data_IF_211334911719
#
_entry.id   IF_211334911719
#
_cell.length_a   1.000
_cell.length_b   1.000
_cell.length_c   1.000
_cell.angle_alpha   90.00
_cell.angle_beta   90.00
_cell.angle_gamma   90.00
#
_symmetry.space_group_name_H-M   'P 1'
#
loop_
_entity.id
_entity.type
_entity.pdbx_description
1 polymer ?
#
# COMPACT_ATOMS: atom_id res chain seq x y z
N UNK A 1 -16.39 -2.85 4.52
CA UNK A 1 -14.82 -4.08 4.64
C UNK A 1 -15.25 -4.32 3.49
N UNK A 2 -13.73 -4.56 3.03
CA UNK A 2 -14.03 -5.24 1.24
C UNK A 2 -14.48 -6.57 1.07
N UNK A 3 -14.87 -6.71 -0.02
CA UNK A 3 -15.20 -8.35 -0.50
C UNK A 3 -14.21 -8.74 -1.64
N UNK A 4 -13.58 -9.72 -1.32
CA UNK A 4 -12.87 -10.68 -2.29
C UNK A 4 -11.64 -9.44 -2.77
N UNK A 5 -11.23 -9.59 -4.11
CA UNK A 5 -10.77 -8.97 -4.64
C UNK A 5 -11.40 -7.26 -5.17
N UNK A 6 -10.98 -6.12 -4.09
CA UNK A 6 -11.21 -5.11 -3.81
C UNK A 6 -10.40 -4.16 -3.90
N UNK A 7 -10.86 -3.07 -5.17
CA UNK A 7 -9.98 -1.53 -5.43
C UNK A 7 -10.86 -0.71 -4.93
N UNK A 8 -10.22 0.10 -4.23
CA UNK A 8 -10.72 1.55 -3.73
C UNK A 8 -10.19 2.63 -3.89
N UNK A 9 -10.42 3.75 -4.53
CA UNK A 9 -10.06 4.93 -5.22
C UNK A 9 -10.53 5.64 -3.88
N UNK A 10 -9.32 6.37 -3.05
CA UNK A 10 -9.81 7.20 -2.02
C UNK A 10 -9.95 8.54 -2.37
N UNK A 11 -9.69 8.46 -4.02
CA UNK A 11 -9.72 10.40 -4.35
C UNK A 11 -11.22 10.78 -4.47
N UNK A 12 -12.02 9.35 -4.70
CA UNK A 12 -13.23 9.77 -5.09
C UNK A 12 -14.05 10.81 -3.70
N UNK A 13 -15.42 11.01 -4.37
CA UNK A 13 -15.90 12.44 -3.94
C UNK A 13 -16.40 11.73 -2.13
N UNK A 14 -17.31 10.19 -2.68
CA UNK A 14 -17.41 9.92 -1.09
C UNK A 14 -16.28 9.92 -0.29
N UNK A 15 -15.08 9.95 -0.15
CA UNK A 15 -13.99 9.53 0.66
C UNK A 15 -13.31 11.14 0.87
N UNK A 16 -13.39 11.93 0.02
CA UNK A 16 -13.10 13.70 -0.16
C UNK A 16 -14.22 14.34 0.84
N UNK A 17 -15.17 14.20 0.91
CA UNK A 17 -16.11 15.18 1.23
C UNK A 17 -15.81 16.05 2.68
N UNK A 18 -15.98 17.23 2.86
CA UNK A 18 -15.16 17.79 4.03
C UNK A 18 -13.71 17.45 4.79
N UNK A 19 -13.08 16.56 3.60
CA UNK A 19 -11.77 16.02 4.12
C UNK A 19 -10.78 16.94 3.17
N UNK A 20 -9.16 16.82 3.71
CA UNK A 20 -8.14 16.93 2.52
C UNK A 20 -8.11 15.65 1.69
N UNK A 21 -7.88 16.06 0.36
CA UNK A 21 -7.21 14.57 -0.81
C UNK A 21 -6.13 13.98 0.36
N UNK A 22 -6.31 12.53 -0.03
CA UNK A 22 -5.96 11.21 0.19
C UNK A 22 -4.40 11.46 0.32
N UNK A 23 -3.91 11.83 -0.54
CA UNK A 23 -3.06 12.36 -1.24
C UNK A 23 -1.97 13.05 -0.25
N UNK A 24 -2.84 14.01 -0.14
CA UNK A 24 -2.10 15.34 0.82
C UNK A 24 -2.41 14.49 2.73
N UNK A 25 -3.67 14.07 2.87
CA UNK A 25 -3.58 13.89 3.90
C UNK A 25 -3.66 12.19 4.60
N UNK A 26 -2.76 10.97 4.38
CA UNK A 26 -3.41 9.87 4.30
C UNK A 26 -3.88 9.21 5.40
N UNK A 27 -4.56 9.85 6.32
CA UNK A 27 -4.97 9.49 7.35
C UNK A 27 -6.21 8.05 7.21
N UNK A 28 -6.91 8.00 6.45
CA UNK A 28 -8.08 7.56 5.91
C UNK A 28 -7.11 6.38 5.09
N UNK A 29 -6.19 6.72 4.63
CA UNK A 29 -5.76 5.28 3.87
C UNK A 29 -4.81 4.71 4.93
N UNK A 30 -4.35 4.79 6.21
CA UNK A 30 -3.67 4.32 7.11
C UNK A 30 -4.79 3.46 7.95
N UNK A 31 -5.87 4.41 7.99
CA UNK A 31 -6.97 3.90 9.16
C UNK A 31 -7.30 2.38 8.46
N UNK A 32 -7.94 2.72 6.83
CA UNK A 32 -8.15 1.32 6.15
C UNK A 32 -7.27 0.51 5.78
N UNK A 33 -5.90 1.05 5.71
CA UNK A 33 -4.70 -0.11 5.62
C UNK A 33 -4.29 -0.97 6.73
N UNK A 34 -4.87 -0.79 7.99
CA UNK A 34 -4.76 -1.36 8.90
C UNK A 34 -5.55 -2.12 9.31
N UNK A 35 -7.00 -1.90 8.80
CA UNK A 35 -8.37 -2.53 8.87
C UNK A 35 -8.48 -3.88 7.61
N UNK A 36 -7.56 -3.82 6.90
CA UNK A 36 -7.56 -4.34 5.69
C UNK A 36 -6.55 -5.47 6.18
N UNK A 37 -5.33 -5.00 6.63
CA UNK A 37 -4.33 -5.73 7.45
C UNK A 37 -4.81 -6.80 8.35
N UNK A 38 -5.81 -6.53 9.42
CA UNK A 38 -6.49 -7.22 10.31
C UNK A 38 -7.15 -8.42 9.66
N UNK A 39 -7.65 -8.47 8.23
CA UNK A 39 -8.66 -9.32 7.79
C UNK A 39 -8.04 -10.16 7.93
N UNK A 40 -8.03 -11.94 7.83
CA UNK A 40 -7.09 -12.84 7.85
C UNK A 40 -7.33 -13.11 6.51
N UNK A 41 -8.78 -13.06 5.87
CA UNK A 41 -8.73 -13.36 4.41
C UNK A 41 -7.99 -12.58 3.27
N UNK A 42 -7.76 -11.55 3.72
CA UNK A 42 -6.49 -10.48 2.97
C UNK A 42 -5.34 -11.13 2.90
N UNK A 43 -4.93 -11.77 1.72
CA UNK A 43 -3.43 -11.96 1.34
C UNK A 43 -2.34 -10.97 0.75
N UNK A 44 -3.29 -10.24 0.08
CA UNK A 44 -2.39 -9.22 -0.05
C UNK A 44 -2.48 -7.87 -0.46
N UNK A 45 -2.04 -6.90 -0.08
CA UNK A 45 -2.40 -4.98 -0.08
C UNK A 45 -1.20 -4.60 -1.33
N UNK A 46 -2.01 -3.79 -2.25
CA UNK A 46 -1.45 -3.30 -3.13
C UNK A 46 -1.41 -1.53 -2.76
N UNK A 47 -0.10 -0.98 -2.62
CA UNK A 47 -0.65 0.45 -2.73
C UNK A 47 0.19 1.34 -3.22
N UNK A 48 0.31 2.46 -3.87
CA UNK A 48 0.71 3.59 -4.57
C UNK A 48 1.05 4.47 -3.77
N UNK A 49 1.98 5.00 -4.07
CA UNK A 49 2.65 6.54 -3.65
C UNK A 49 2.67 7.41 -4.76
N UNK A 50 2.48 8.51 -4.87
CA UNK A 50 2.31 9.76 -5.37
C UNK A 50 3.22 10.65 -4.99
N UNK A 51 4.27 11.38 -5.96
CA UNK A 51 4.97 12.02 -5.17
C UNK A 51 4.77 13.64 -6.34
N UNK A 52 5.59 14.59 -5.62
CA UNK A 52 5.43 15.77 -6.18
C UNK A 52 4.46 16.62 -5.63
N UNK A 53 4.19 17.64 -6.40
CA UNK A 53 3.20 18.58 -6.08
C UNK A 53 1.62 18.24 -5.40
N UNK A 54 1.49 18.90 -4.36
CA UNK A 54 -0.26 18.35 -4.48
C UNK A 54 0.33 16.95 -3.81
N UNK A 55 0.98 16.69 -3.20
CA UNK A 55 0.85 14.94 -2.40
C UNK A 55 1.70 15.35 -1.01
N UNK A 56 1.92 14.24 -0.29
CA UNK A 56 2.26 14.84 1.44
C UNK A 56 4.01 14.77 0.74
N UNK A 57 4.05 15.34 2.17
CA UNK A 57 5.63 15.96 1.96
C UNK A 57 6.69 14.47 2.06
N UNK A 58 6.47 13.17 2.40
CA UNK A 58 6.89 12.18 2.62
C UNK A 58 5.82 10.75 2.92
N UNK A 59 5.24 10.65 1.97
CA UNK A 59 4.38 9.65 1.41
C UNK A 59 4.65 8.51 1.71
N UNK A 60 5.92 7.63 1.53
CA UNK A 60 5.88 6.59 1.91
C UNK A 60 6.10 6.32 3.73
N UNK A 61 7.04 7.41 4.32
CA UNK A 61 7.38 7.30 5.52
C UNK A 61 6.33 7.55 6.73
N UNK A 62 5.11 8.59 6.01
CA UNK A 62 3.96 8.29 6.65
C UNK A 62 3.35 7.01 7.08
N UNK A 63 3.42 5.98 6.00
CA UNK A 63 2.60 4.61 5.89
C UNK A 63 3.84 4.16 7.01
N UNK A 64 4.81 3.88 6.86
CA UNK A 64 5.97 3.00 7.21
C UNK A 64 5.40 2.34 8.67
N UNK A 65 4.74 3.23 9.65
CA UNK A 65 4.48 2.60 10.92
C UNK A 65 3.56 1.50 10.78
N UNK A 66 2.45 1.88 9.86
CA UNK A 66 1.34 0.93 9.71
C UNK A 66 1.89 -0.02 9.32
N UNK A 67 2.13 -0.28 8.34
CA UNK A 67 3.27 -1.17 7.23
C UNK A 67 3.93 -2.37 8.09
N UNK A 68 4.74 -1.66 9.04
CA UNK A 68 5.39 -2.62 10.14
C UNK A 68 4.59 -3.41 10.90
N UNK A 69 3.51 -2.24 11.64
CA UNK A 69 2.48 -3.31 12.41
C UNK A 69 1.87 -4.14 11.83
N UNK A 70 1.54 -4.13 10.35
CA UNK A 70 0.63 -5.12 9.52
C UNK A 70 0.79 -6.28 9.74
N UNK A 71 2.94 -6.55 9.10
CA UNK A 71 3.50 -7.28 8.66
C UNK A 71 3.91 -7.90 10.21
N UNK A 72 3.88 -7.38 11.53
CA UNK A 72 4.49 -7.71 12.48
C UNK A 72 3.09 -8.74 13.15
N UNK A 73 1.32 -7.81 12.92
CA UNK A 73 0.79 -8.48 13.23
C UNK A 73 0.18 -9.98 12.92
N UNK A 74 0.57 -9.75 11.38
CA UNK A 74 0.41 -11.15 10.11
C UNK A 74 1.37 -12.17 10.93
N UNK A 75 2.42 -11.89 10.91
CA UNK A 75 3.44 -12.66 11.51
C UNK A 75 3.17 -13.60 13.07
N UNK A 76 2.76 -12.52 13.83
CA UNK A 76 2.09 -13.24 15.29
C UNK A 76 1.18 -14.56 15.13
N UNK A 77 0.18 -13.75 13.78
CA UNK A 77 -1.05 -14.73 14.16
C UNK A 77 -0.50 -15.88 12.66
N UNK A 78 0.47 -16.06 12.35
CA UNK A 78 0.51 -16.99 12.01
C UNK A 78 0.97 -17.24 10.25
N UNK A 79 0.53 -16.65 10.14
CA UNK A 79 -0.85 -15.65 8.49
C UNK A 79 1.23 -15.09 7.78
N UNK A 80 1.31 -15.21 6.20
CA UNK A 80 1.95 -14.59 5.63
C UNK A 80 1.00 -13.20 5.16
N UNK A 81 1.34 -11.78 5.16
CA UNK A 81 0.63 -10.62 4.72
C UNK A 81 1.58 -9.87 3.65
N UNK A 82 1.62 -10.17 2.32
CA UNK A 82 2.02 -9.43 1.21
C UNK A 82 1.36 -8.00 1.28
N UNK A 83 2.91 -7.14 1.05
CA UNK A 83 2.30 -5.84 0.78
C UNK A 83 3.30 -5.03 -0.40
N UNK A 84 2.24 -4.72 -1.13
CA UNK A 84 2.78 -3.96 -2.84
C UNK A 84 3.12 -2.76 -3.19
N UNK A 85 4.44 -2.09 -3.18
CA UNK A 85 3.96 -0.61 -2.94
C UNK A 85 4.57 -0.41 -4.55
N UNK A 86 4.19 0.19 -5.11
CA UNK A 86 4.09 1.22 -6.69
C UNK A 86 4.46 2.55 -5.98
N UNK A 87 5.52 3.43 -6.49
CA UNK A 87 5.55 4.64 -6.29
C UNK A 87 5.91 5.73 -7.71
N UNK A 88 4.76 6.86 -8.03
CA UNK A 88 4.92 7.67 -9.02
C UNK A 88 5.74 8.62 -9.32
N UNK A 89 6.19 8.93 -9.67
CA UNK A 89 7.20 10.18 -9.60
C UNK A 89 8.36 10.40 -10.41
N UNK A 90 9.30 11.38 -10.61
CA UNK A 90 10.29 11.53 -11.06
C UNK A 90 11.33 11.48 -10.62
N UNK A 91 12.58 11.80 -11.08
CA UNK A 91 13.87 11.56 -10.65
C UNK A 91 13.99 13.09 -10.02
N UNK A 92 13.24 14.36 -10.28
CA UNK A 92 13.12 15.75 -9.85
C UNK A 92 12.27 15.90 -8.60
N UNK A 93 12.12 14.76 -8.48
CA UNK A 93 10.76 15.12 -7.07
C UNK A 93 11.23 14.77 -5.52
N UNK A 94 10.85 15.22 -4.39
CA UNK A 94 11.10 15.33 -3.58
C UNK A 94 10.20 15.36 -2.25
N UNK A 95 10.59 14.23 -1.81
CA UNK A 95 11.49 13.03 -1.18
C UNK A 95 11.84 12.53 -2.74
N UNK A 96 13.20 11.90 -2.84
CA UNK A 96 13.75 11.30 -4.24
C UNK A 96 12.61 10.29 -3.97
N UNK A 97 12.31 9.92 -5.84
CA UNK A 97 12.21 8.68 -5.32
C UNK A 97 12.66 7.39 -5.25
N UNK A 98 14.03 7.44 -5.62
CA UNK A 98 14.61 6.34 -5.21
C UNK A 98 14.90 6.06 -3.37
N UNK A 99 14.66 7.41 -2.84
CA UNK A 99 14.39 7.40 -1.12
C UNK A 99 13.20 6.74 -1.09
N UNK A 100 12.14 6.83 -1.39
CA UNK A 100 10.96 5.85 -1.09
C UNK A 100 10.85 5.08 -1.77
N UNK A 101 10.98 4.34 -2.78
CA UNK A 101 11.29 2.65 -2.90
C UNK A 101 12.21 2.26 -1.83
N UNK A 102 13.24 3.11 -1.37
CA UNK A 102 14.61 1.95 -0.57
C UNK A 102 13.56 1.85 1.18
N UNK A 103 12.97 3.04 1.26
CA UNK A 103 12.04 2.97 2.41
C UNK A 103 11.03 1.99 2.31
N UNK A 104 10.52 1.62 1.68
CA UNK A 104 9.84 0.31 1.37
C UNK A 104 9.95 -0.77 1.53
N UNK A 105 11.17 -0.69 0.64
CA UNK A 105 12.43 -2.19 0.22
C UNK A 105 12.75 -2.87 1.74
N UNK A 106 13.64 -1.86 2.70
CA UNK A 106 13.70 -1.64 3.85
C UNK A 106 12.64 -1.95 4.93
N UNK A 107 11.13 -1.76 4.42
CA UNK A 107 10.35 -2.20 5.22
C UNK A 107 10.15 -3.56 4.71
N UNK A 108 10.68 -4.51 3.97
CA UNK A 108 10.46 -5.67 3.22
C UNK A 108 9.19 -5.62 2.60
N UNK A 109 8.66 -4.36 1.66
CA UNK A 109 7.63 -4.22 0.68
C UNK A 109 7.96 -4.76 -0.12
N UNK A 110 6.84 -5.35 -1.19
CA UNK A 110 7.81 -5.44 -2.53
C UNK A 110 7.62 -4.39 -3.13
N UNK A 111 8.74 -4.39 -4.06
CA UNK A 111 8.24 -2.91 -4.59
C UNK A 111 7.86 -3.27 -6.58
N UNK A 112 6.91 -2.64 -6.83
CA UNK A 112 6.43 -3.23 -8.30
C UNK A 112 6.90 -1.91 -9.24
N UNK A 113 7.24 -2.07 -10.20
CA UNK A 113 8.47 -0.89 -11.40
C UNK A 113 7.01 -0.55 -11.90
N UNK A 114 5.68 -0.38 -12.20
CA UNK A 114 4.73 0.19 -12.36
C UNK A 114 3.63 -0.40 -11.74
N UNK A 115 2.43 0.54 -11.89
CA UNK A 115 0.80 0.02 -11.55
C UNK A 115 0.46 -1.39 -12.01
N UNK A 116 0.82 -1.29 -13.72
CA UNK A 116 0.62 -2.89 -14.40
C UNK A 116 1.17 -3.81 -13.56
N UNK A 117 2.23 -3.63 -13.35
CA UNK A 117 3.01 -4.74 -12.57
C UNK A 117 2.69 -4.90 -11.38
N UNK A 118 2.16 -4.23 -10.69
CA UNK A 118 1.71 -4.05 -8.88
C UNK A 118 0.21 -5.32 -9.47
N UNK A 119 -0.51 -5.16 -10.11
CA UNK A 119 -0.76 -6.19 -10.53
C UNK A 119 -1.26 -7.11 -10.60
N UNK A 120 0.17 -7.58 -11.81
CA UNK A 120 0.34 -8.73 -12.12
C UNK A 120 0.94 -9.61 -10.97
N UNK A 121 2.09 -8.75 -9.95
CA UNK A 121 2.35 -9.37 -8.97
C UNK A 121 1.12 -10.13 -8.06
N UNK A 122 0.39 -8.94 -7.96
CA UNK A 122 -0.63 -9.09 -6.99
C UNK A 122 -1.48 -10.91 -7.13
N UNK A 123 -1.93 -10.76 -8.39
CA UNK A 123 -2.46 -11.68 -8.74
C UNK A 123 -1.85 -13.10 -9.01
N UNK A 124 -0.36 -13.08 -9.25
CA UNK A 124 -0.08 -14.13 -9.17
C UNK A 124 0.54 -14.81 -7.59
N UNK A 125 0.45 -14.08 -7.11
CA UNK A 125 0.49 -13.92 -5.15
C UNK A 125 -0.60 -14.74 -5.07
N UNK A 126 -1.85 -14.45 -5.16
CA UNK A 126 -3.00 -15.12 -4.92
C UNK A 126 -3.11 -16.22 -5.69
N UNK A 127 -3.06 -16.31 -6.81
CA UNK A 127 -2.82 -17.89 -7.06
C UNK A 127 -2.10 -19.35 -7.05
N UNK A 128 -0.97 -18.83 -6.51
CA UNK A 128 0.04 -19.55 -5.82
C UNK A 128 -0.57 -19.96 -4.13
N UNK A 129 -1.33 -19.22 -4.17
CA UNK A 129 -2.28 -19.86 -2.85
C UNK A 129 -3.00 -21.25 -2.98
N UNK A 130 -3.74 -20.86 -4.07
CA UNK A 130 -4.45 -22.11 -4.56
C UNK A 130 -4.14 -23.17 -4.87
N UNK A 131 -3.01 -23.85 -4.91
CA UNK A 131 -2.20 -24.88 -5.29
C UNK A 131 -1.29 -25.69 -4.18
N UNK A 132 -1.64 -24.98 -2.95
CA UNK A 132 -1.30 -25.85 -1.75
C UNK A 132 -2.52 -27.22 -1.37
N UNK A 133 -3.05 -28.24 -2.11
CA UNK A 133 -3.71 -29.44 -2.32
C UNK A 133 -3.44 -30.41 -2.83
#
# INVERSE_FOLDING_TARGET
MSQEHTFIDFGDDDFTNGKPHPMIDPSSRIERFLQEAKDPSVGVIVMDFVLGFGSHEDPVGVMLPAIVEAKQLAEKEGRHLEIIGYVLGTDLDKPSLEEQVKKLVHAGVTHASSSTNAGLLAREMVLKGDHHE
#
